data_IF_015899557645
#
_entry.id   IF_015899557645
#
_cell.length_a   1.000
_cell.length_b   1.000
_cell.length_c   1.000
_cell.angle_alpha   90.00
_cell.angle_beta   90.00
_cell.angle_gamma   90.00
#
_symmetry.space_group_name_H-M   'P 1'
#
loop_
_entity.id
_entity.type
_entity.pdbx_description
1 polymer ?
#
# COMPACT_ATOMS: atom_id res chain seq x y z
N UNK A 1 11.88 19.27 -29.12
CA UNK A 1 10.51 19.99 -29.23
C UNK A 1 9.40 20.11 -28.33
N UNK A 2 9.06 20.96 -27.72
CA UNK A 2 7.98 20.77 -26.67
C UNK A 2 5.99 19.73 -27.02
N UNK A 3 6.29 19.26 -26.47
CA UNK A 3 5.36 18.15 -26.28
C UNK A 3 3.77 19.75 -26.10
N UNK A 4 3.16 19.24 -27.01
CA UNK A 4 1.77 20.81 -26.98
C UNK A 4 1.14 20.19 -25.71
N UNK A 5 0.72 21.58 -25.26
CA UNK A 5 -0.24 21.54 -23.93
C UNK A 5 -1.37 20.40 -24.08
N UNK A 6 -1.93 20.23 -25.25
CA UNK A 6 -3.36 19.75 -25.78
C UNK A 6 -2.99 18.11 -25.51
N UNK A 7 -1.93 17.43 -26.10
CA UNK A 7 -0.97 16.47 -25.76
C UNK A 7 -1.19 15.94 -24.50
N UNK A 8 -0.83 16.40 -23.30
CA UNK A 8 -0.67 16.44 -22.38
C UNK A 8 -1.87 16.34 -21.63
N UNK A 9 -2.50 17.11 -21.96
CA UNK A 9 -4.35 17.09 -21.46
C UNK A 9 -4.85 16.17 -21.73
N UNK A 10 -4.81 15.45 -23.35
CA UNK A 10 -5.63 14.49 -23.73
C UNK A 10 -4.96 12.74 -23.04
N UNK A 11 -3.35 13.07 -22.96
CA UNK A 11 -2.59 11.55 -22.88
C UNK A 11 -3.12 11.28 -21.16
N UNK A 12 -3.12 12.66 -20.45
CA UNK A 12 -2.61 12.46 -18.58
C UNK A 12 -4.50 12.07 -18.45
N UNK A 13 -4.86 12.91 -19.07
CA UNK A 13 -6.64 12.56 -18.55
C UNK A 13 -6.95 10.90 -18.99
N UNK A 14 -6.95 11.02 -20.21
CA UNK A 14 -7.21 9.35 -20.80
C UNK A 14 -6.48 8.42 -20.13
N UNK A 15 -5.18 8.53 -19.37
CA UNK A 15 -4.41 7.66 -18.53
C UNK A 15 -4.77 7.44 -16.94
N UNK A 16 -5.02 8.62 -16.62
CA UNK A 16 -5.83 9.18 -14.98
C UNK A 16 -7.41 8.12 -15.70
N UNK A 17 -8.40 8.56 -16.46
CA UNK A 17 -9.60 7.34 -16.53
C UNK A 17 -9.06 5.85 -16.85
N UNK A 18 -8.16 5.64 -17.66
CA UNK A 18 -8.11 4.53 -18.17
C UNK A 18 -7.28 3.30 -16.59
N UNK A 19 -7.08 3.96 -15.87
CA UNK A 19 -6.00 3.48 -14.64
C UNK A 19 -7.10 3.18 -13.57
N UNK A 20 -8.38 4.40 -13.29
CA UNK A 20 -9.26 4.09 -12.71
C UNK A 20 -9.96 3.34 -12.66
N UNK A 21 -10.17 2.91 -14.20
CA UNK A 21 -11.02 1.70 -14.87
C UNK A 21 -10.30 0.56 -14.50
N UNK A 22 -8.98 0.59 -14.57
CA UNK A 22 -8.30 -0.50 -14.60
C UNK A 22 -8.05 -1.00 -12.90
N UNK A 23 -8.63 -0.08 -12.16
CA UNK A 23 -8.02 -0.37 -10.80
C UNK A 23 -9.19 -0.97 -10.17
N UNK A 24 -10.71 -0.42 -10.82
CA UNK A 24 -12.38 -0.80 -10.88
C UNK A 24 -11.82 -2.61 -11.16
N UNK A 25 -11.45 -2.41 -12.52
CA UNK A 25 -11.81 -4.28 -13.23
C UNK A 25 -10.79 -4.77 -12.10
N UNK A 26 -9.58 -4.85 -11.58
CA UNK A 26 -8.70 -5.84 -11.39
C UNK A 26 -9.25 -6.02 -9.65
N UNK A 27 -9.95 -4.60 -8.91
CA UNK A 27 -10.54 -5.20 -8.00
C UNK A 27 -11.59 -6.24 -8.06
N UNK A 28 -13.02 -6.06 -8.85
CA UNK A 28 -13.60 -6.98 -9.39
C UNK A 28 -13.75 -8.26 -9.60
N UNK A 29 -12.37 -8.88 -10.13
CA UNK A 29 -12.18 -9.53 -10.90
C UNK A 29 -10.83 -10.65 -10.43
N UNK A 30 -11.12 -10.56 -8.86
CA UNK A 30 -9.29 -11.47 -8.66
C UNK A 30 -8.74 -12.71 -9.10
N UNK A 31 -9.55 -13.70 -10.11
CA UNK A 31 -8.88 -14.67 -10.69
C UNK A 31 -8.34 -14.26 -12.03
N UNK A 32 -8.90 -13.13 -12.59
CA UNK A 32 -8.36 -12.36 -14.00
C UNK A 32 -6.94 -11.68 -13.39
N UNK A 33 -7.09 -10.65 -12.49
CA UNK A 33 -5.79 -9.87 -12.05
C UNK A 33 -4.70 -11.08 -11.23
N UNK A 34 -5.13 -11.99 -10.80
CA UNK A 34 -4.11 -12.70 -10.49
C UNK A 34 -3.00 -13.46 -11.82
N UNK A 35 -4.50 -14.20 -12.55
CA UNK A 35 -2.96 -14.65 -13.70
C UNK A 35 -3.03 -13.67 -14.83
N UNK A 36 -3.58 -12.52 -15.12
CA UNK A 36 -2.75 -11.22 -15.66
C UNK A 36 -1.59 -10.78 -15.12
N UNK A 37 -1.10 -10.74 -13.48
CA UNK A 37 -0.03 -10.59 -12.86
C UNK A 37 1.13 -11.84 -12.89
N UNK A 38 0.75 -12.71 -12.45
CA UNK A 38 1.32 -14.00 -13.00
C UNK A 38 2.18 -13.69 -14.60
N UNK A 39 1.58 -13.65 -15.21
CA UNK A 39 1.32 -13.75 -16.65
C UNK A 39 2.42 -12.88 -17.35
N UNK A 40 2.29 -11.32 -16.37
CA UNK A 40 3.29 -10.33 -16.87
C UNK A 40 4.50 -10.49 -16.21
N UNK A 41 4.98 -11.81 -15.35
CA UNK A 41 6.69 -11.77 -14.45
C UNK A 41 6.99 -12.46 -15.88
N UNK A 42 6.30 -13.24 -16.64
CA UNK A 42 6.88 -14.17 -17.58
C UNK A 42 7.12 -12.92 -19.13
N UNK A 43 6.84 -11.60 -19.11
CA UNK A 43 7.50 -10.76 -19.93
C UNK A 43 9.21 -9.99 -19.58
N UNK A 44 9.28 -10.73 -18.21
CA UNK A 44 10.92 -10.29 -17.81
C UNK A 44 11.72 -10.36 -18.78
N UNK A 45 12.03 -11.63 -19.73
CA UNK A 45 13.16 -11.35 -21.09
C UNK A 45 12.95 -9.86 -21.83
N UNK A 46 12.01 -9.48 -22.11
CA UNK A 46 11.84 -8.24 -22.26
C UNK A 46 11.99 -6.95 -21.78
N UNK A 47 12.15 -7.23 -20.83
CA UNK A 47 12.71 -5.86 -19.56
C UNK A 47 14.25 -5.31 -19.69
N UNK A 48 15.01 -6.64 -20.28
CA UNK A 48 16.18 -6.44 -20.34
C UNK A 48 16.77 -5.44 -21.52
N UNK A 49 15.49 -4.62 -22.08
CA UNK A 49 15.74 -4.04 -23.47
C UNK A 49 15.81 -2.55 -22.83
N UNK A 50 14.49 -2.47 -22.12
CA UNK A 50 14.03 -1.47 -21.60
C UNK A 50 14.62 -0.98 -20.44
N UNK A 51 15.01 -1.65 -19.80
CA UNK A 51 15.37 -1.37 -18.10
C UNK A 51 16.85 -1.29 -17.87
N UNK A 52 16.97 0.01 -17.74
CA UNK A 52 18.55 0.60 -17.42
C UNK A 52 19.12 0.64 -16.23
N UNK A 53 19.70 0.22 -15.40
CA UNK A 53 20.40 0.42 -14.55
C UNK A 53 19.91 -1.01 -13.31
N UNK A 54 20.36 -1.06 -12.32
CA UNK A 54 20.15 -1.94 -11.34
C UNK A 54 19.21 -1.49 -10.56
N UNK A 55 19.15 -0.62 -10.42
CA UNK A 55 17.93 0.56 -9.97
C UNK A 55 16.19 0.19 -10.07
N UNK A 56 16.29 0.86 -11.30
CA UNK A 56 14.97 0.25 -12.09
C UNK A 56 14.64 -1.20 -12.45
N UNK A 57 15.51 -1.91 -12.40
CA UNK A 57 15.60 -3.57 -12.06
C UNK A 57 15.13 -3.95 -10.41
N UNK A 58 15.72 -3.74 -9.36
CA UNK A 58 15.11 -3.76 -8.58
C UNK A 58 13.60 -2.92 -8.35
N UNK A 59 13.02 -2.19 -8.75
CA UNK A 59 12.00 -1.36 -8.58
C UNK A 59 11.12 -2.35 -8.91
N UNK A 60 11.33 -2.37 -10.48
CA UNK A 60 10.09 -3.39 -11.14
C UNK A 60 10.08 -4.82 -10.37
N UNK A 61 11.23 -5.28 -10.08
CA UNK A 61 10.86 -6.74 -9.27
C UNK A 61 10.38 -6.58 -8.00
N UNK A 62 10.74 -5.50 -7.16
CA UNK A 62 10.22 -5.40 -5.90
C UNK A 62 8.68 -4.88 -6.01
N UNK A 63 8.07 -4.19 -6.79
CA UNK A 63 6.66 -4.05 -6.82
C UNK A 63 5.72 -5.06 -8.10
N UNK A 64 6.15 -5.96 -9.31
CA UNK A 64 5.73 -7.18 -9.83
C UNK A 64 5.56 -8.11 -9.02
N UNK A 65 6.71 -8.84 -8.29
CA UNK A 65 6.66 -9.61 -7.77
C UNK A 65 5.46 -9.50 -6.37
N UNK A 66 6.06 -8.91 -5.36
CA UNK A 66 4.79 -8.65 -4.76
C UNK A 66 3.55 -8.81 -5.10
N UNK A 67 3.26 -7.64 -6.00
CA UNK A 67 1.74 -7.43 -6.30
C UNK A 67 1.05 -8.47 -7.30
N UNK A 68 2.12 -9.47 -7.88
CA UNK A 68 1.72 -10.96 -8.29
C UNK A 68 1.77 -12.06 -7.64
N UNK A 69 2.44 -12.24 -6.47
CA UNK A 69 2.50 -13.78 -5.52
C UNK A 69 1.75 -12.81 -4.32
N UNK A 70 2.19 -12.09 -3.88
CA UNK A 70 1.50 -11.84 -2.90
C UNK A 70 0.03 -11.50 -2.32
N UNK A 71 -0.15 -10.08 -3.34
CA UNK A 71 -1.58 -9.47 -3.30
C UNK A 71 -2.42 -10.75 -4.13
N UNK A 72 -1.76 -11.10 -4.77
CA UNK A 72 -2.88 -12.09 -6.08
C UNK A 72 -3.34 -13.35 -5.15
N UNK A 73 -2.13 -14.08 -4.76
CA UNK A 73 -2.63 -15.14 -3.80
C UNK A 73 -3.06 -15.26 -2.83
N UNK A 74 -2.68 -13.94 -1.81
CA UNK A 74 -4.00 -13.42 -0.92
C UNK A 74 -5.35 -13.35 -0.87
N UNK A 75 -5.80 -12.64 -2.51
CA UNK A 75 -7.04 -12.23 -2.90
C UNK A 75 -8.03 -13.26 -2.91
N UNK A 76 -6.66 -14.50 -3.60
CA UNK A 76 -7.49 -15.85 -4.39
C UNK A 76 -7.61 -16.44 -3.21
N UNK A 77 -6.78 -16.71 -1.85
CA UNK A 77 -6.93 -17.01 -0.58
C UNK A 77 -8.70 -17.00 0.15
N UNK A 78 -8.51 -15.32 0.39
CA UNK A 78 -10.00 -15.03 0.53
C UNK A 78 -11.39 -15.50 -0.38
N UNK A 79 -10.89 -15.77 -1.36
CA UNK A 79 -11.45 -15.83 -2.73
C UNK A 79 -12.36 -17.26 -2.27
N UNK A 80 -11.58 -18.46 -1.92
CA UNK A 80 -11.48 -19.30 -1.71
C UNK A 80 -11.55 -19.99 -0.02
N UNK A 81 -11.92 -19.12 0.36
CA UNK A 81 -12.15 -18.90 1.80
C UNK A 81 -12.03 -20.87 2.43
N UNK A 82 -13.22 -21.32 2.34
CA UNK A 82 -13.18 -22.36 2.75
C UNK A 82 -12.53 -23.73 2.45
N UNK A 83 -11.68 -23.09 1.10
CA UNK A 83 -10.99 -24.22 0.76
C UNK A 83 -10.30 -24.78 1.59
N UNK A 84 -9.60 -26.34 1.55
CA UNK A 84 -8.77 -26.58 2.38
C UNK A 84 -7.58 -26.75 2.04
N UNK A 85 -7.09 -26.57 1.13
CA UNK A 85 -5.90 -26.67 0.34
C UNK A 85 -4.89 -25.92 1.35
N UNK A 86 -3.57 -26.41 1.66
CA UNK A 86 -2.51 -25.95 2.57
C UNK A 86 -1.63 -24.69 2.07
N UNK A 87 -1.71 -24.21 1.01
CA UNK A 87 -1.29 -23.04 -0.02
C UNK A 87 -2.13 -22.32 -0.03
N UNK A 88 -3.43 -21.66 0.29
CA UNK A 88 -4.66 -20.90 0.04
C UNK A 88 -4.50 -20.55 1.87
N UNK A 89 -4.64 -21.56 2.59
CA UNK A 89 -3.89 -21.58 4.48
C UNK A 89 -3.00 -20.53 4.11
N UNK A 90 -1.92 -21.26 3.84
CA UNK A 90 -0.67 -20.18 3.69
C UNK A 90 -0.90 -18.62 3.76
N UNK A 91 -1.30 -18.10 2.73
CA UNK A 91 -1.22 -17.05 2.04
C UNK A 91 -2.76 -16.28 2.81
N UNK A 92 -3.13 -17.13 3.86
CA UNK A 92 -4.46 -16.34 4.96
C UNK A 92 -3.71 -16.15 5.58
N UNK A 93 -2.51 -16.21 6.55
CA UNK A 93 -1.97 -15.94 7.91
C UNK A 93 -1.39 -14.31 7.50
N UNK A 94 -0.97 -14.04 9.45
CA UNK A 94 -0.58 -12.69 9.38
C UNK A 94 0.77 -12.68 8.62
N UNK A 95 1.26 -13.23 8.16
CA UNK A 95 2.99 -12.91 7.55
C UNK A 95 2.10 -11.90 6.61
N UNK A 96 1.53 -12.64 5.84
CA UNK A 96 0.98 -11.30 3.90
C UNK A 96 0.96 -10.19 4.60
N UNK A 97 0.53 -9.73 5.86
CA UNK A 97 -0.26 -8.30 6.25
C UNK A 97 1.37 -7.88 6.71
N UNK A 98 2.06 -8.14 7.04
CA UNK A 98 3.70 -7.76 7.50
C UNK A 98 4.67 -7.75 6.45
N UNK A 99 4.32 -8.43 5.41
CA UNK A 99 5.39 -8.58 4.14
C UNK A 99 4.65 -7.63 3.26
N UNK A 100 3.40 -7.09 3.07
CA UNK A 100 2.41 -6.22 2.38
C UNK A 100 3.01 -4.54 3.23
N UNK A 101 3.39 -4.39 4.45
CA UNK A 101 3.74 -3.58 5.14
C UNK A 101 5.54 -3.31 4.93
N UNK A 102 5.77 -4.49 5.00
CA UNK A 102 7.47 -4.35 4.78
C UNK A 102 7.77 -3.76 3.10
N UNK A 103 7.00 -4.51 2.39
CA UNK A 103 7.14 -3.63 0.92
C UNK A 103 6.79 -2.11 0.67
N UNK A 104 5.72 -1.89 1.29
CA UNK A 104 5.52 -0.37 1.59
C UNK A 104 6.41 0.42 2.53
N UNK A 105 6.70 -0.40 3.62
CA UNK A 105 7.68 0.61 4.16
C UNK A 105 8.96 0.83 3.40
N UNK A 106 9.64 -0.38 2.59
CA UNK A 106 10.71 -0.45 2.39
C UNK A 106 10.68 0.43 1.04
N UNK A 107 9.69 0.41 0.45
CA UNK A 107 9.04 1.65 -0.88
C UNK A 107 9.26 3.16 -0.46
N UNK A 108 8.64 3.23 0.75
CA UNK A 108 8.93 4.71 1.20
C UNK A 108 9.96 5.04 1.74
N UNK A 109 11.25 4.12 2.08
CA UNK A 109 12.15 4.17 2.73
C UNK A 109 13.35 4.24 1.85
N UNK A 110 13.04 4.03 0.40
CA UNK A 110 13.97 3.93 -0.69
C UNK A 110 13.95 4.95 -1.20
N UNK A 111 13.10 5.44 -1.32
CA UNK A 111 12.84 7.28 -1.81
C UNK A 111 12.75 7.98 -0.80
N UNK A 112 12.73 8.07 0.45
CA UNK A 112 13.51 8.90 1.08
C UNK A 112 14.83 8.70 1.42
N UNK A 113 15.68 8.36 1.07
CA UNK A 113 16.65 7.62 1.17
C UNK A 113 17.21 8.90 0.03
N UNK A 114 16.92 8.29 -1.25
CA UNK A 114 16.77 9.64 -2.65
C UNK A 114 16.48 10.51 -2.11
N UNK A 115 15.72 11.12 -1.92
CA UNK A 115 15.41 12.44 -1.34
C UNK A 115 16.73 13.00 -0.51
N UNK A 116 17.22 12.49 0.35
CA UNK A 116 18.56 12.57 1.22
C UNK A 116 19.67 13.04 0.10
N UNK A 117 19.78 11.75 -0.60
CA UNK A 117 21.30 11.54 -1.98
C UNK A 117 21.02 13.20 -2.84
N UNK A 118 19.87 13.26 -2.75
CA UNK A 118 19.72 14.40 -4.10
C UNK A 118 19.27 15.62 -3.16
N UNK A 119 19.58 15.60 -2.38
CA UNK A 119 19.59 16.78 -1.38
C UNK A 119 18.13 17.80 -1.14
N UNK A 120 17.08 17.04 -1.11
CA UNK A 120 15.78 17.25 -1.15
C UNK A 120 15.24 17.63 0.73
N UNK A 121 16.40 18.28 1.45
CA UNK A 121 15.96 17.63 2.62
C UNK A 121 14.83 17.32 2.98
N UNK A 122 13.97 18.51 2.71
CA UNK A 122 12.28 18.81 3.57
C UNK A 122 11.65 17.99 2.91
N UNK A 123 11.60 17.31 1.52
CA UNK A 123 10.93 15.78 1.49
C UNK A 123 11.21 15.03 2.20
N UNK A 124 12.67 14.88 2.04
CA UNK A 124 12.95 13.91 3.51
C UNK A 124 12.70 13.72 4.62
N UNK A 125 12.36 14.67 4.99
CA UNK A 125 11.24 14.78 6.40
C UNK A 125 10.43 14.06 6.89
N UNK A 126 9.94 14.71 5.64
CA UNK A 126 7.89 14.35 5.17
C UNK A 126 7.95 12.78 5.04
N UNK A 127 9.37 12.41 4.16
CA UNK A 127 9.42 10.41 4.10
C UNK A 127 9.76 10.24 5.40
N UNK A 128 10.55 10.31 6.52
CA UNK A 128 10.53 10.14 7.35
C UNK A 128 8.92 9.92 8.73
N UNK A 129 8.67 11.20 8.32
CA UNK A 129 7.01 11.38 9.02
C UNK A 129 6.05 10.42 8.27
N UNK A 130 6.41 10.29 7.26
CA UNK A 130 5.30 8.99 6.95
C UNK A 130 5.44 7.48 7.06
N UNK A 131 7.02 7.12 7.63
CA UNK A 131 7.26 6.15 7.96
C UNK A 131 7.03 5.77 9.49
N UNK A 132 7.09 6.87 10.38
CA UNK A 132 6.80 7.12 11.70
C UNK A 132 5.38 6.91 12.18
N UNK A 133 4.56 7.13 10.73
CA UNK A 133 3.01 7.56 11.09
C UNK A 133 2.67 6.30 10.36
N UNK A 134 3.00 5.65 10.16
CA UNK A 134 2.24 4.40 9.08
C UNK A 134 1.52 3.14 10.07
N UNK A 135 0.53 2.79 9.87
CA UNK A 135 -0.05 1.67 11.08
C UNK A 135 0.27 0.55 10.28
N UNK A 136 0.39 -0.12 11.96
CA UNK A 136 1.44 -1.60 12.11
C UNK A 136 0.19 -2.21 11.73
N UNK A 137 0.22 -3.90 11.01
CA UNK A 137 -0.62 -4.89 10.53
C UNK A 137 -1.28 -4.96 12.26
N UNK A 138 -0.72 -5.05 13.14
CA UNK A 138 -1.03 -5.74 14.46
C UNK A 138 -0.33 -4.49 15.43
N UNK A 139 -0.54 -4.65 16.85
CA UNK A 139 -0.20 -3.41 17.62
C UNK A 139 -0.17 -4.63 18.73
N UNK A 140 0.93 -4.30 19.44
CA UNK A 140 1.27 -5.61 20.77
C UNK A 140 -0.08 -5.16 21.78
N UNK A 141 -0.55 -4.05 22.16
CA UNK A 141 -1.71 -4.10 22.74
C UNK A 141 -2.88 -2.75 22.39
N UNK A 142 -2.62 -3.59 20.89
CA UNK A 142 -3.41 -2.68 19.68
C UNK A 142 -5.17 -3.85 19.72
N UNK A 143 -6.23 -3.45 19.79
CA UNK A 143 -7.58 -4.21 19.91
C UNK A 143 -7.96 -4.44 18.47
N UNK A 144 -7.85 -3.22 17.79
CA UNK A 144 -7.91 -3.12 15.94
C UNK A 144 -7.14 -3.36 15.39
N UNK A 145 -7.39 -3.88 14.02
CA UNK A 145 -6.66 -4.77 12.56
C UNK A 145 -6.87 -3.47 11.74
N UNK A 146 -5.20 -2.73 11.19
CA UNK A 146 -5.26 -2.24 10.35
C UNK A 146 -4.91 -2.06 8.86
N UNK A 147 -4.24 -3.61 8.84
CA UNK A 147 -3.90 -4.36 7.24
C UNK A 147 -5.18 -5.32 7.38
N UNK A 148 -5.79 -5.68 6.31
CA UNK A 148 -6.31 -6.90 6.68
C UNK A 148 -6.65 -7.10 4.87
N UNK A 149 -7.24 -8.83 4.30
CA UNK A 149 -7.82 -8.89 3.64
C UNK A 149 -9.31 -9.04 3.66
N UNK A 150 -10.53 -8.34 2.66
CA UNK A 150 -11.64 -8.17 2.89
C UNK A 150 -12.36 -9.82 2.39
N UNK A 151 -12.98 -10.40 4.06
CA UNK A 151 -13.43 -11.29 3.72
C UNK A 151 -14.82 -11.51 2.50
N UNK A 152 -15.63 -9.94 2.34
CA UNK A 152 -16.54 -10.08 1.51
C UNK A 152 -15.97 -9.59 0.19
N UNK A 153 -16.55 -10.44 -0.67
CA UNK A 153 -16.08 -10.00 -2.19
C UNK A 153 -16.31 -7.87 -2.56
N UNK A 154 -14.94 -8.14 -2.65
CA UNK A 154 -14.10 -8.47 -4.07
C UNK A 154 -12.57 -8.83 -3.34
N UNK A 155 -12.79 -9.36 -2.13
CA UNK A 155 -11.83 -9.58 -1.14
C UNK A 155 -10.39 -8.75 -1.08
N UNK A 156 -10.66 -7.32 -1.22
CA UNK A 156 -9.38 -6.65 -1.03
C UNK A 156 -9.14 -6.10 -0.09
N UNK A 157 -7.18 -5.88 -0.49
CA UNK A 157 -6.07 -5.31 0.69
C UNK A 157 -7.04 -3.71 0.95
N UNK A 158 -7.86 -3.91 2.15
CA UNK A 158 -7.81 -3.00 3.05
C UNK A 158 -6.54 -2.35 4.30
N UNK A 159 -6.74 -0.85 3.76
CA UNK A 159 -5.55 -0.73 4.71
C UNK A 159 -6.16 0.60 5.19
N UNK A 160 -6.73 0.80 6.83
CA UNK A 160 -7.19 1.44 7.69
C UNK A 160 -6.08 2.98 7.94
N UNK A 161 -6.31 4.34 7.80
CA UNK A 161 -5.76 4.77 7.49
C UNK A 161 -6.24 6.07 7.80
N UNK A 162 -5.98 7.39 8.21
CA UNK A 162 -6.55 8.58 7.99
C UNK A 162 -6.30 9.27 6.23
N UNK A 163 -7.71 10.01 5.44
CA UNK A 163 -7.41 10.20 4.55
C UNK A 163 -6.16 11.62 4.65
N UNK A 164 -5.58 11.84 5.49
CA UNK A 164 -4.81 13.23 5.50
C UNK A 164 -3.33 12.26 5.55
N UNK A 165 -3.30 10.81 5.82
CA UNK A 165 -2.05 10.29 6.06
C UNK A 165 -1.71 9.80 4.41
N UNK A 166 -2.71 9.09 3.64
CA UNK A 166 -3.00 9.28 2.14
C UNK A 166 -2.52 10.57 1.32
N UNK A 167 -3.43 11.21 1.44
CA UNK A 167 -3.10 12.60 0.51
C UNK A 167 -1.95 13.31 0.83
N UNK A 168 -1.02 13.01 2.25
CA UNK A 168 0.13 13.24 2.08
C UNK A 168 1.59 12.53 2.08
N UNK A 169 1.11 10.78 1.64
CA UNK A 169 1.78 9.95 1.15
C UNK A 169 1.94 10.30 -0.30
N UNK A 170 0.74 10.77 -0.58
CA UNK A 170 0.23 11.60 -2.36
C UNK A 170 1.21 12.44 -2.81
N UNK A 171 1.04 13.47 -1.98
CA UNK A 171 1.71 15.00 -2.56
C UNK A 171 3.48 14.55 -2.25
N UNK A 172 4.24 13.59 -1.04
CA UNK A 172 5.25 13.72 -0.94
C UNK A 172 5.84 12.83 -2.26
N UNK A 173 4.93 11.97 -2.47
CA UNK A 173 5.58 10.73 -3.17
C UNK A 173 5.63 11.55 -4.84
N UNK A 174 4.69 12.44 -5.15
CA UNK A 174 4.65 13.65 -6.50
C UNK A 174 6.15 14.66 -6.24
N UNK A 175 6.52 14.84 -5.17
CA UNK A 175 7.77 15.67 -4.84
C UNK A 175 8.89 14.83 -5.33
N UNK A 176 8.98 13.59 -4.50
CA UNK A 176 10.09 12.75 -4.82
C UNK A 176 10.48 12.33 -6.33
N UNK A 177 9.43 12.58 -7.13
CA UNK A 177 9.21 11.99 -8.77
C UNK A 177 9.99 13.54 -9.71
N UNK A 178 9.11 14.31 -9.03
CA UNK A 178 9.31 15.67 -9.20
C UNK A 178 10.87 16.26 -9.44
N UNK A 179 11.70 15.67 -8.10
CA UNK A 179 12.80 15.87 -8.17
C UNK A 179 13.65 14.84 -8.59
N UNK A 180 13.20 13.46 -8.40
CA UNK A 180 14.72 12.08 -9.08
C UNK A 180 14.42 12.28 -10.24
N UNK A 181 13.63 12.42 -10.97
CA UNK A 181 12.99 12.29 -12.41
C UNK A 181 11.96 12.98 -12.80
N UNK A 182 12.22 14.53 -13.47
CA UNK A 182 11.27 15.12 -13.64
C UNK A 182 10.42 14.91 -15.10
N UNK A 183 11.91 14.11 -16.38
CA UNK A 183 11.07 13.62 -17.36
C UNK A 183 9.68 12.63 -16.91
N UNK A 184 9.62 12.05 -16.02
CA UNK A 184 8.34 10.77 -16.03
C UNK A 184 7.66 11.20 -15.09
N UNK A 185 7.48 12.75 -14.83
CA UNK A 185 6.67 13.64 -13.51
C UNK A 185 5.53 13.89 -14.15
N UNK A 186 5.00 13.75 -14.97
CA UNK A 186 3.37 13.65 -15.78
C UNK A 186 2.62 12.49 -15.58
N UNK A 187 3.88 11.55 -16.21
CA UNK A 187 2.86 10.13 -16.15
C UNK A 187 3.17 9.36 -14.69
N UNK A 188 3.70 10.15 -13.56
CA UNK A 188 3.97 9.25 -12.41
C UNK A 188 2.64 10.15 -11.66
N UNK A 189 2.28 11.41 -11.95
CA UNK A 189 1.22 12.14 -11.56
C UNK A 189 -0.17 11.27 -12.07
N UNK A 190 0.03 11.12 -13.14
CA UNK A 190 -1.67 10.33 -13.19
C UNK A 190 -1.63 9.22 -12.63
N UNK A 191 -0.98 8.37 -11.86
CA UNK A 191 -0.62 7.05 -11.61
C UNK A 191 -0.78 7.42 -9.91
N UNK A 192 -0.48 8.31 -9.57
CA UNK A 192 -0.53 8.93 -7.94
C UNK A 192 -2.19 9.54 -8.10
N UNK A 193 -3.00 10.29 -8.79
CA UNK A 193 -3.95 10.88 -8.86
C UNK A 193 -5.28 9.81 -9.37
N UNK A 194 -4.43 8.93 -10.09
CA UNK A 194 -5.57 7.60 -9.96
C UNK A 194 -5.61 7.02 -8.88
N UNK A 195 -4.75 6.72 -8.02
CA UNK A 195 -4.64 6.10 -6.81
C UNK A 195 -5.42 7.12 -5.81
N UNK A 196 -4.98 8.13 -5.30
CA UNK A 196 -6.31 9.19 -4.65
C UNK A 196 -7.58 9.67 -4.67
N UNK A 197 -7.80 9.80 -6.04
CA UNK A 197 -9.18 9.93 -6.38
C UNK A 197 -9.98 8.36 -6.19
N UNK A 198 -9.44 7.39 -6.97
CA UNK A 198 -10.57 5.87 -6.84
C UNK A 198 -11.07 5.77 -5.40
N UNK A 199 -10.19 6.00 -3.96
CA UNK A 199 -11.00 6.05 -2.85
C UNK A 199 -11.90 6.99 -3.05
N UNK A 200 -11.49 8.11 -2.96
CA UNK A 200 -12.81 9.68 -2.92
C UNK A 200 -13.96 9.50 -3.54
N UNK A 201 -13.39 9.21 -4.68
CA UNK A 201 -14.73 8.62 -5.75
C UNK A 201 -15.77 7.60 -5.23
N UNK A 202 -15.34 6.20 -4.62
CA UNK A 202 -15.78 5.53 -4.02
C UNK A 202 -16.26 5.74 -2.13
N UNK A 203 -15.73 7.05 -1.74
CA UNK A 203 -16.13 7.13 -0.26
C UNK A 203 -15.16 5.84 0.84
N UNK A 204 -14.41 5.61 -0.08
CA UNK A 204 -13.63 4.51 1.12
C UNK A 204 -11.83 4.30 1.30
N UNK A 205 -11.57 5.25 1.83
CA UNK A 205 -10.30 5.63 2.39
C UNK A 205 -9.37 4.72 2.41
N UNK A 206 -10.13 3.35 3.01
CA UNK A 206 -9.23 2.10 3.16
C UNK A 206 -8.44 1.54 1.78
N UNK A 207 -9.45 1.70 0.85
CA UNK A 207 -8.59 1.52 -0.75
C UNK A 207 -7.73 2.18 -1.38
N UNK A 208 -6.89 3.06 -0.67
CA UNK A 208 -5.48 3.87 -1.26
C UNK A 208 -4.33 3.07 -1.76
N UNK A 209 -4.96 1.76 -0.79
CA UNK A 209 -3.28 1.21 -1.25
C UNK A 209 -3.52 0.18 -2.08
N UNK A 210 -4.63 -0.49 -2.48
CA UNK A 210 -5.09 -1.02 -3.57
C UNK A 210 -4.73 -0.72 -4.22
N UNK A 211 -5.29 0.04 -4.78
CA UNK A 211 -5.35 1.58 -6.27
C UNK A 211 -4.02 1.73 -6.48
N UNK A 212 -2.80 1.69 -5.24
CA UNK A 212 -2.14 2.58 -5.54
C UNK A 212 -0.69 1.25 -6.19
N UNK A 213 -1.09 -0.09 -5.22
CA UNK A 213 -0.10 -1.21 -6.28
C UNK A 213 -0.53 -1.70 -7.71
N UNK A 214 -2.06 -1.58 -7.40
CA UNK A 214 -2.53 -2.01 -9.29
C UNK A 214 -1.86 -0.66 -10.10
N UNK A 215 -2.13 0.79 -9.90
CA UNK A 215 -1.40 1.88 -10.78
C UNK A 215 -0.21 1.81 -11.01
N UNK A 216 0.75 1.57 -9.67
CA UNK A 216 2.32 1.71 -10.02
C UNK A 216 2.20 0.02 -10.18
N UNK A 217 2.06 -0.90 -9.99
CA UNK A 217 2.47 -2.12 -10.81
C UNK A 217 2.20 -1.78 -12.19
N UNK A 218 1.12 -1.39 -13.04
CA UNK A 218 1.07 -1.64 -14.19
C UNK A 218 1.84 -0.42 -14.74
N UNK A 219 2.09 0.59 -14.39
CA UNK A 219 2.64 1.52 -15.09
C UNK A 219 4.13 1.11 -14.81
N UNK A 220 4.63 0.47 -13.88
CA UNK A 220 6.10 0.18 -14.03
C UNK A 220 6.10 -1.03 -15.08
N UNK A 221 5.15 -1.48 -15.49
CA UNK A 221 5.14 -2.73 -16.58
C UNK A 221 4.81 -2.29 -17.78
N UNK A 222 4.34 -1.49 -18.06
CA UNK A 222 4.30 -0.47 -19.23
C UNK A 222 5.30 -0.19 -19.28
N UNK A 223 6.31 0.55 -18.86
CA UNK A 223 7.50 1.23 -18.80
C UNK A 223 8.32 0.25 -19.11
N UNK A 224 8.60 -1.10 -18.67
CA UNK A 224 9.40 -1.86 -18.77
C UNK A 224 9.26 -3.01 -20.21
N UNK A 225 8.09 -2.29 -20.75
CA UNK A 225 7.56 -3.39 -22.01
C UNK A 225 8.63 -2.37 -23.21
N UNK A 226 8.47 -1.12 -23.07
CA UNK A 226 8.42 -0.18 -24.48
C UNK A 226 7.84 1.31 -23.59
N UNK A 227 8.04 1.89 -22.53
CA UNK A 227 8.02 3.15 -22.04
C UNK A 227 7.19 4.08 -23.02
N UNK A 228 5.91 3.94 -23.74
CA UNK A 228 5.31 5.31 -24.35
C UNK A 228 5.03 5.89 -23.83
N UNK A 229 5.40 6.68 -22.80
CA UNK A 229 5.40 7.74 -22.05
C UNK A 229 6.57 9.22 -22.13
N UNK A 230 7.59 8.36 -22.51
CA UNK A 230 8.62 9.26 -23.05
C UNK A 230 8.08 10.22 -24.31
N UNK A 231 7.55 9.67 -24.41
CA UNK A 231 7.03 10.12 -26.29
C UNK A 231 5.77 11.35 -25.52
N UNK A 232 4.88 10.78 -25.20
CA UNK A 232 3.68 11.54 -25.51
C UNK A 232 3.75 12.34 -23.48
N UNK A 233 4.11 12.29 -22.57
CA UNK A 233 4.18 12.86 -22.01
C UNK A 233 5.80 13.10 -20.83
N UNK A 234 6.39 12.86 -21.57
CA UNK A 234 8.01 14.33 -21.02
C UNK A 234 8.05 14.98 -20.38
N UNK A 235 8.20 15.24 -18.90
CA UNK A 235 7.84 16.34 -18.10
C UNK A 235 9.10 16.84 -17.86
N UNK A 236 10.44 17.00 -18.63
CA UNK A 236 11.82 17.26 -18.42
C UNK A 236 11.76 18.94 -18.38
N UNK A 237 10.98 19.62 -19.37
CA UNK A 237 10.54 21.10 -19.36
C UNK A 237 10.15 21.26 -17.94
N UNK A 238 9.26 20.58 -17.27
CA UNK A 238 8.45 21.27 -16.25
C UNK A 238 9.51 21.52 -14.71
N UNK A 239 10.36 20.70 -14.78
CA UNK A 239 11.62 20.98 -13.54
C UNK A 239 11.98 22.27 -13.57
N UNK A 240 11.78 22.32 -12.47
CA UNK A 240 12.12 23.69 -11.37
C UNK A 240 12.05 23.52 -10.05
N UNK A 241 13.71 24.11 -9.99
CA UNK A 241 14.50 24.17 -8.55
C UNK A 241 13.39 24.84 -7.50
N UNK A 242 12.87 25.79 -7.85
CA UNK A 242 12.53 26.99 -6.76
C UNK A 242 11.08 26.29 -6.33
N UNK A 243 10.43 25.31 -7.57
CA UNK A 243 8.88 24.69 -7.57
C UNK A 243 9.32 23.31 -6.23
N UNK A 244 10.07 22.82 -7.09
CA UNK A 244 10.59 21.71 -5.87
C UNK A 244 11.05 21.58 -4.16
N UNK A 245 11.83 22.85 -3.79
CA UNK A 245 12.41 23.35 -2.71
C UNK A 245 11.07 24.08 -2.06
N UNK A 246 10.04 24.79 -2.46
CA UNK A 246 8.49 25.36 -2.44
C UNK A 246 7.62 23.96 -1.47
N UNK A 247 7.65 23.14 -2.62
CA UNK A 247 6.82 21.86 -2.57
C UNK A 247 6.92 21.19 -1.09
N UNK A 248 8.55 20.63 -0.75
CA UNK A 248 9.33 20.36 0.02
C UNK A 248 8.78 20.89 1.08
N UNK A 249 9.31 21.99 1.56
CA UNK A 249 9.03 23.25 2.50
C UNK A 249 7.14 22.65 2.40
N UNK A 250 6.67 22.73 1.93
CA UNK A 250 5.36 22.99 2.10
C UNK A 250 4.71 21.16 2.73
N UNK A 251 4.95 20.62 1.66
CA UNK A 251 5.60 19.13 2.43
C UNK A 251 5.63 18.95 3.68
N UNK A 252 6.95 18.93 4.31
CA UNK A 252 7.08 19.30 5.70
C UNK A 252 6.36 19.89 6.40
N UNK A 253 5.59 21.03 5.96
CA UNK A 253 4.74 21.69 7.36
C UNK A 253 3.97 21.03 7.22
N UNK A 254 2.95 21.05 6.59
CA UNK A 254 2.21 19.51 6.35
C UNK A 254 2.36 18.34 7.26
N UNK A 255 3.10 17.70 7.00
CA UNK A 255 3.60 16.22 7.83
C UNK A 255 4.12 16.73 8.91
N UNK A 256 4.63 17.34 9.41
CA UNK A 256 5.01 18.15 10.75
C UNK A 256 3.52 18.32 11.79
N UNK A 257 2.48 19.17 10.77
CA UNK A 257 1.76 19.41 12.00
C UNK A 257 1.01 18.06 11.85
N UNK A 258 0.79 17.19 10.64
CA UNK A 258 0.53 15.31 11.01
C UNK A 258 0.54 14.89 11.88
N UNK A 259 2.22 14.87 11.91
CA UNK A 259 3.08 14.29 13.22
C UNK A 259 1.96 14.59 14.21
N UNK A 260 2.43 16.05 14.41
CA UNK A 260 1.54 16.21 16.42
C UNK A 260 0.58 15.94 16.29
N UNK A 261 -0.31 16.45 14.99
CA UNK A 261 -1.96 15.25 15.73
C UNK A 261 -1.71 14.01 15.75
N UNK A 262 -1.10 13.25 14.88
CA UNK A 262 -1.24 11.66 15.30
C UNK A 262 -0.69 10.96 16.65
N UNK A 263 0.28 12.13 16.83
CA UNK A 263 0.50 11.97 18.56
C UNK A 263 -0.14 12.01 19.45
N UNK A 264 -0.81 13.29 19.39
CA UNK A 264 -1.71 13.59 20.27
C UNK A 264 -3.12 12.67 20.43
N UNK A 265 -3.22 12.46 19.12
CA UNK A 265 -4.69 11.25 19.00
C UNK A 265 -3.97 10.42 19.69
N UNK A 266 -3.18 9.56 19.17
CA UNK A 266 -2.66 8.31 19.94
C UNK A 266 -2.14 7.78 21.29
N UNK A 267 -2.07 9.26 21.38
CA UNK A 267 -1.87 9.59 23.54
C UNK A 267 -3.44 9.51 24.38
N UNK A 268 -4.40 9.62 23.27
CA UNK A 268 -5.62 9.57 23.91
C UNK A 268 -5.96 8.50 24.03
N UNK A 269 -6.77 7.75 24.85
CA UNK A 269 -7.61 6.74 25.22
C UNK A 269 -8.67 6.21 24.45
N UNK A 270 -9.21 5.91 23.15
CA UNK A 270 -10.12 5.65 22.78
C UNK A 270 -11.14 5.68 23.12
N UNK A 271 -12.35 5.33 23.42
CA UNK A 271 -13.33 4.76 24.22
C UNK A 271 -13.66 3.50 24.46
N UNK A 272 -12.65 2.58 24.32
CA UNK A 272 -12.32 1.27 24.75
C UNK A 272 -10.88 0.73 25.36
N UNK A 273 -10.88 1.87 25.82
CA UNK A 273 -9.52 2.22 26.39
C UNK A 273 -7.92 1.99 26.37
N UNK A 274 -7.85 1.65 24.71
CA UNK A 274 -6.71 1.31 24.36
C UNK A 274 -6.04 2.80 23.60
N UNK A 275 -4.47 3.13 23.22
CA UNK A 275 -3.95 3.98 22.64
C UNK A 275 -3.66 3.25 21.35
N UNK A 276 -4.41 3.42 20.13
CA UNK A 276 -4.05 3.04 18.70
C UNK A 276 -3.94 4.06 17.56
N UNK A 277 -3.56 3.91 16.68
CA UNK A 277 -3.38 5.12 15.91
C UNK A 277 -4.60 5.94 15.24
N UNK A 278 -4.57 6.86 14.61
CA UNK A 278 -6.23 7.16 14.30
C UNK A 278 -6.28 6.91 12.82
N UNK A 279 -7.55 7.22 12.58
CA UNK A 279 -8.21 6.53 11.31
C UNK A 279 -9.06 6.95 10.93
N UNK A 280 -9.40 7.06 9.60
CA UNK A 280 -11.04 7.89 8.97
C UNK A 280 -11.99 7.34 9.23
N UNK A 281 -13.17 8.22 8.96
CA UNK A 281 -14.44 7.83 9.48
C UNK A 281 -14.76 6.14 9.45
N UNK A 282 -14.24 5.00 8.96
CA UNK A 282 -14.56 3.72 8.91
C UNK A 282 -13.88 3.18 9.90
N UNK A 283 -14.01 2.56 11.14
CA UNK A 283 -13.43 1.94 12.20
C UNK A 283 -12.97 0.78 11.78
N UNK A 284 -11.32 0.49 11.58
CA UNK A 284 -10.45 -0.85 11.72
C UNK A 284 -11.80 -1.99 12.30
N UNK A 285 -11.49 -3.24 12.04
CA UNK A 285 -12.75 -4.27 13.01
C UNK A 285 -11.74 -4.32 13.80
N UNK A 286 -12.18 -5.09 14.78
CA UNK A 286 -11.43 -5.82 16.24
C UNK A 286 -10.25 -6.97 15.24
N UNK A 287 -9.52 -6.79 16.23
CA UNK A 287 -8.87 -8.04 15.71
C UNK A 287 -9.40 -9.39 16.04
N UNK A 288 -10.32 -9.55 17.30
CA UNK A 288 -10.77 -11.06 17.44
C UNK A 288 -12.16 -11.22 16.14
N UNK A 289 -12.62 -10.24 15.55
CA UNK A 289 -13.30 -10.32 14.11
C UNK A 289 -12.32 -10.36 13.18
N UNK A 290 -11.41 -9.88 13.18
CA UNK A 290 -10.86 -10.44 11.94
C UNK A 290 -9.69 -11.65 12.17
N UNK A 291 -9.47 -12.16 12.95
CA UNK A 291 -9.01 -13.76 12.98
C UNK A 291 -9.66 -14.56 12.34
N UNK A 292 -9.44 -15.24 11.61
CA UNK A 292 -9.65 -16.47 11.27
C UNK A 292 -9.65 -17.35 12.67
N UNK A 293 -9.91 -18.42 12.55
CA UNK A 293 -10.67 -19.14 13.44
C UNK A 293 -9.15 -20.35 14.26
N UNK A 294 -8.27 -20.28 13.15
CA UNK A 294 -6.94 -20.88 14.11
C UNK A 294 -5.83 -19.93 15.05
N UNK A 295 -6.34 -18.78 15.35
CA UNK A 295 -5.24 -17.51 15.81
C UNK A 295 -6.05 -17.75 17.82
N UNK A 296 -6.52 -18.43 17.84
CA UNK A 296 -6.47 -18.30 19.68
C UNK A 296 -5.45 -19.14 20.06
N UNK A 297 -4.38 -18.37 21.10
CA UNK A 297 -3.45 -19.45 21.50
C UNK A 297 -4.09 -20.34 22.32
N UNK A 298 -3.69 -21.54 22.31
CA UNK A 298 -3.60 -22.67 23.28
C UNK A 298 -5.10 -22.16 24.16
N UNK A 299 -6.36 -22.48 24.35
CA UNK A 299 -7.02 -23.35 25.23
C UNK A 299 -6.16 -24.30 25.85
N UNK A 300 -5.90 -23.76 26.76
CA UNK A 300 -4.92 -24.24 27.71
C UNK A 300 -6.09 -25.69 28.09
N UNK A 301 -5.37 -26.81 27.53
CA UNK A 301 -5.99 -28.18 28.58
C UNK A 301 -6.36 -27.78 30.09
N UNK A 302 -7.82 -27.31 30.02
CA UNK A 302 -8.32 -27.79 31.41
C UNK A 302 -7.61 -29.58 31.87
N UNK A 303 -6.80 -29.71 32.19
CA UNK A 303 -6.36 -30.30 33.43
C UNK A 303 -7.69 -31.36 33.98
N UNK A 304 -7.93 -32.38 33.99
CA UNK A 304 -9.29 -33.02 34.19
C UNK A 304 -8.64 -32.77 35.71
N UNK A 305 -9.29 -32.11 36.84
CA UNK A 305 -9.07 -32.17 38.22
C UNK A 305 -9.01 -33.71 38.57
N UNK A 306 -7.78 -34.44 38.89
CA UNK A 306 -7.77 -35.26 39.48
C UNK A 306 -8.81 -35.00 40.51
N UNK A 307 -9.79 -35.81 40.79
CA UNK A 307 -10.29 -35.75 42.55
C UNK A 307 -9.68 -36.74 43.54
N UNK A 308 -9.40 -35.85 44.61
CA UNK A 308 -8.30 -35.79 45.44
C UNK A 308 -9.52 -36.71 46.42
N UNK A 309 -9.95 -37.58 46.82
CA UNK A 309 -10.05 -38.15 48.33
C UNK A 309 -11.62 -38.36 48.73
N UNK A 310 -12.13 -39.44 48.02
CA UNK A 310 -12.99 -40.26 49.05
C UNK A 310 -12.20 -41.27 50.06
N UNK A 311 -11.86 -41.00 50.97
CA UNK A 311 -12.24 -42.23 52.31
C UNK A 311 -13.06 -43.15 52.42
N UNK A 312 -12.50 -44.40 52.39
CA UNK A 312 -14.22 -45.09 53.20
C UNK A 312 -13.94 -44.94 54.73
N UNK A 313 -15.23 -44.65 54.82
CA UNK A 313 -15.38 -45.02 56.29
C UNK A 313 -15.88 -46.39 56.40
N UNK A 314 -15.58 -47.07 57.20
CA UNK A 314 -15.96 -48.08 57.91
C UNK A 314 -16.89 -49.05 57.98
N UNK A 315 -16.81 -50.21 58.00
CA UNK A 315 -17.34 -51.25 59.08
C UNK A 315 -16.77 -52.53 58.94
#
# INVERSE_FOLDING_TARGET
MGIPISTYIVSMVGYIVFLLVLVEMMRRTPRFTFAFWLLSLLTAPLWADNLDGWFRWAKTVSVLIPTAIIVGSARLAYLYYDNPNRILKFFRKDWVLWCLYGVLFLNIAEATVKDLVTQNYFNFIAGCVLLATMPLPKYKNGKRQYWLIGKDAPNDLLFFSTAAWNFLYTTWNMAFVYGENPGYFASSFCILMAAELYPLIKGRPELYIIARVYTLAFHILVRAMGDPFADVMDSTHWANDNVLMFWGVANAVLHIAYLIYYFKKFRQPNAEGGKEPPYGNRTPPLVVDARTEESSPLLETQKPSIASGQKPVTA
#
